data_IF_678953409048
#
_entry.id   IF_678953409048
#
_cell.length_a   1.000
_cell.length_b   1.000
_cell.length_c   1.000
_cell.angle_alpha   90.00
_cell.angle_beta   90.00
_cell.angle_gamma   90.00
#
_symmetry.space_group_name_H-M   'P 1'
#
loop_
_entity.id
_entity.type
_entity.pdbx_description
1 polymer ?
#
# COMPACT_ATOMS: atom_id res chain seq x y z
N UNK A 1 -17.06 -0.18 -17.31
CA UNK A 1 -18.40 -1.30 -17.37
C UNK A 1 -17.73 -2.55 -16.80
N UNK A 2 -18.49 -3.50 -15.63
CA UNK A 2 -17.92 -4.28 -15.10
C UNK A 2 -18.25 -5.59 -15.77
N UNK A 3 -17.59 -5.92 -15.71
CA UNK A 3 -17.67 -7.76 -16.69
C UNK A 3 -18.88 -8.45 -15.42
N UNK A 4 -19.57 -8.78 -16.40
CA UNK A 4 -20.71 -9.73 -15.63
C UNK A 4 -20.21 -11.31 -15.04
N UNK A 5 -19.32 -11.50 -14.33
CA UNK A 5 -18.88 -12.94 -13.88
C UNK A 5 -18.42 -13.08 -12.18
N UNK A 6 -18.66 -11.80 -11.30
CA UNK A 6 -18.19 -12.37 -9.82
C UNK A 6 -19.35 -12.48 -9.02
N UNK A 7 -20.38 -13.04 -9.49
CA UNK A 7 -21.14 -13.17 -8.11
C UNK A 7 -20.34 -14.22 -7.11
N UNK A 8 -20.25 -13.69 -6.14
CA UNK A 8 -19.75 -14.56 -4.91
C UNK A 8 -21.23 -14.45 -4.33
N UNK A 9 -21.72 -15.68 -4.49
CA UNK A 9 -22.94 -16.71 -3.76
C UNK A 9 -22.10 -17.03 -2.55
N UNK A 10 -22.17 -15.98 -1.62
CA UNK A 10 -22.21 -17.04 -0.23
C UNK A 10 -23.05 -17.90 0.29
N UNK A 11 -22.79 -18.88 -0.57
CA UNK A 11 -23.81 -19.86 0.06
C UNK A 11 -23.25 -20.46 1.45
N UNK A 12 -24.17 -20.53 2.29
CA UNK A 12 -23.71 -20.20 3.96
C UNK A 12 -23.73 -21.90 4.31
N UNK A 13 -22.54 -22.55 3.17
CA UNK A 13 -22.21 -23.67 3.72
C UNK A 13 -21.12 -23.87 4.63
N UNK A 14 -20.84 -23.69 5.91
CA UNK A 14 -19.76 -23.39 6.87
C UNK A 14 -18.83 -23.09 6.67
N UNK A 15 -18.16 -22.13 5.75
CA UNK A 15 -17.00 -21.88 5.76
C UNK A 15 -16.17 -21.63 7.10
N UNK A 16 -15.54 -22.59 7.70
CA UNK A 16 -14.42 -23.28 8.28
C UNK A 16 -13.57 -22.04 8.74
N UNK A 17 -14.38 -20.89 9.25
CA UNK A 17 -13.59 -19.62 9.90
C UNK A 17 -12.46 -19.53 10.72
N UNK A 18 -11.75 -21.11 10.87
CA UNK A 18 -10.61 -21.18 11.73
C UNK A 18 -9.58 -21.59 10.53
N UNK A 19 -10.25 -22.15 9.33
CA UNK A 19 -9.11 -22.26 8.01
C UNK A 19 -8.72 -21.16 7.01
N UNK A 20 -10.30 -20.33 7.13
CA UNK A 20 -10.00 -18.91 6.49
C UNK A 20 -9.16 -18.16 6.86
N UNK A 21 -9.31 -17.95 8.38
CA UNK A 21 -8.13 -17.54 9.19
C UNK A 21 -6.46 -17.62 9.12
N UNK A 22 -6.35 -19.14 9.17
CA UNK A 22 -5.24 -19.69 9.11
C UNK A 22 -4.26 -19.83 7.85
N UNK A 23 -5.18 -19.27 6.78
CA UNK A 23 -4.36 -19.03 5.38
C UNK A 23 -4.75 -17.50 4.89
N UNK A 24 -5.62 -16.89 5.51
CA UNK A 24 -5.47 -15.33 5.37
C UNK A 24 -3.88 -14.74 5.58
N UNK A 25 -3.58 -14.21 4.33
CA UNK A 25 -1.85 -13.56 4.41
C UNK A 25 -1.87 -12.06 4.19
N UNK A 26 -3.72 -11.59 4.14
CA UNK A 26 -3.45 -10.22 4.44
C UNK A 26 -4.33 -9.84 5.61
N UNK A 27 -3.68 -8.63 6.44
CA UNK A 27 -3.67 -8.85 8.20
C UNK A 27 -4.42 -7.80 8.19
N UNK A 28 -4.17 -6.31 7.73
CA UNK A 28 -4.57 -5.00 7.79
C UNK A 28 -4.74 -4.40 6.71
N UNK A 29 -5.55 -3.03 6.06
CA UNK A 29 -5.14 -1.93 5.63
C UNK A 29 -3.86 -1.34 6.39
N UNK A 30 -2.77 -1.37 5.33
CA UNK A 30 -1.62 -0.66 6.08
C UNK A 30 -1.11 0.63 6.19
N UNK A 31 -1.53 1.44 4.84
CA UNK A 31 -1.53 2.59 4.50
C UNK A 31 -2.38 3.12 3.10
N UNK A 32 -2.34 4.77 3.38
CA UNK A 32 -3.19 4.90 2.12
C UNK A 32 -1.76 6.24 1.84
N UNK A 33 -1.58 5.93 0.17
CA UNK A 33 -0.41 6.65 -0.25
C UNK A 33 -1.09 7.86 -0.62
N UNK A 34 -0.20 9.01 -0.61
CA UNK A 34 -0.72 10.17 -1.31
C UNK A 34 0.39 10.62 -1.62
N UNK A 35 0.13 11.01 -3.52
CA UNK A 35 1.34 12.04 -4.14
C UNK A 35 0.63 13.64 -3.56
N UNK A 36 1.95 13.96 -2.91
CA UNK A 36 2.40 15.68 -2.47
C UNK A 36 2.84 16.36 -3.77
N UNK A 37 2.80 17.52 -3.83
CA UNK A 37 3.63 18.70 -4.78
C UNK A 37 5.06 18.79 -3.98
N UNK A 38 4.87 19.14 -2.54
CA UNK A 38 5.95 19.24 -1.67
C UNK A 38 5.48 18.74 -0.24
N UNK A 39 6.78 17.78 0.36
CA UNK A 39 6.41 17.36 1.16
C UNK A 39 6.35 17.54 2.56
N UNK A 40 6.84 19.09 3.05
CA UNK A 40 6.90 19.51 4.12
C UNK A 40 5.80 20.13 4.21
N UNK A 41 5.27 21.15 2.99
CA UNK A 41 4.08 21.66 3.00
C UNK A 41 2.71 20.65 3.46
N UNK A 42 2.93 19.41 3.09
CA UNK A 42 2.06 18.25 3.09
C UNK A 42 2.05 17.85 4.87
N UNK A 43 2.99 17.70 4.86
CA UNK A 43 3.26 17.41 6.72
C UNK A 43 2.35 18.59 7.72
N UNK A 44 2.96 19.61 7.33
CA UNK A 44 2.49 20.92 8.49
C UNK A 44 1.29 20.98 7.83
N UNK A 45 0.59 20.76 6.71
CA UNK A 45 -0.60 20.84 6.45
C UNK A 45 -1.69 19.72 7.63
N UNK A 46 -1.26 18.38 7.55
CA UNK A 46 -1.54 17.29 8.27
C UNK A 46 -1.54 17.34 9.66
N UNK A 47 -0.41 17.82 10.32
CA UNK A 47 -0.05 18.26 11.63
C UNK A 47 -1.37 19.27 11.88
N UNK A 48 -1.21 20.38 11.37
CA UNK A 48 -1.69 21.36 12.12
C UNK A 48 -3.58 21.45 11.96
N UNK A 49 -4.00 20.67 11.13
CA UNK A 49 -5.19 20.44 10.78
C UNK A 49 -5.91 19.38 11.23
N UNK A 50 -5.28 18.60 11.36
CA UNK A 50 -5.90 16.53 11.79
C UNK A 50 -5.00 16.36 13.05
N UNK A 51 -3.68 17.36 13.19
CA UNK A 51 -3.36 16.65 14.67
C UNK A 51 -2.24 15.46 14.69
N UNK A 52 -2.28 14.91 13.08
CA UNK A 52 -1.64 13.51 12.98
C UNK A 52 -0.12 14.02 13.10
N UNK A 53 0.56 12.92 13.51
CA UNK A 53 2.12 12.61 13.54
C UNK A 53 2.97 11.91 12.37
N UNK A 54 4.39 12.69 12.67
CA UNK A 54 5.31 11.76 11.68
C UNK A 54 5.88 10.42 12.36
N UNK A 55 5.87 9.44 11.92
CA UNK A 55 6.34 8.04 12.64
C UNK A 55 7.69 7.75 12.05
N UNK A 56 8.05 8.12 10.65
CA UNK A 56 9.22 7.57 9.35
C UNK A 56 8.92 8.40 8.65
N UNK A 57 10.68 9.21 8.26
CA UNK A 57 10.77 10.36 6.94
C UNK A 57 11.81 9.58 6.51
N UNK A 58 11.69 9.41 5.26
CA UNK A 58 13.19 9.28 4.18
C UNK A 58 13.05 9.50 3.08
N UNK A 59 14.42 9.04 2.47
CA UNK A 59 14.44 9.42 0.79
C UNK A 59 14.58 8.01 0.37
N UNK A 60 13.86 7.92 -0.63
CA UNK A 60 13.53 6.32 -1.24
C UNK A 60 14.21 6.42 -2.58
N UNK A 61 15.40 6.47 -3.42
CA UNK A 61 15.77 6.08 -4.14
C UNK A 61 15.81 5.48 -5.08
N UNK A 62 15.44 4.36 -5.09
CA UNK A 62 14.97 3.22 -5.77
C UNK A 62 13.61 3.12 -6.45
N UNK A 63 13.04 4.32 -5.55
CA UNK A 63 11.42 4.75 -6.07
C UNK A 63 11.63 6.17 -6.50
N UNK A 64 12.24 7.09 -6.44
CA UNK A 64 12.79 8.20 -7.25
C UNK A 64 11.64 9.09 -5.97
N UNK A 65 11.72 9.44 -5.38
CA UNK A 65 10.51 9.45 -3.69
C UNK A 65 11.44 9.87 -2.41
N UNK A 66 10.69 11.03 -1.75
CA UNK A 66 11.27 11.51 -0.58
C UNK A 66 9.50 10.86 0.17
N UNK A 67 9.85 10.86 1.30
CA UNK A 67 8.45 10.30 1.82
C UNK A 67 8.03 10.19 3.53
N UNK A 68 7.47 10.68 3.72
CA UNK A 68 6.84 10.59 5.25
C UNK A 68 5.49 9.48 5.74
N UNK A 69 6.32 9.11 7.03
CA UNK A 69 4.81 7.75 7.03
C UNK A 69 3.93 8.68 8.49
N UNK A 70 2.67 9.05 8.19
CA UNK A 70 2.43 10.06 9.49
C UNK A 70 1.12 8.78 9.88
N UNK A 71 0.32 9.11 11.28
CA UNK A 71 -0.55 8.23 12.38
C UNK A 71 -1.10 9.14 13.07
N UNK A 72 -2.40 8.83 13.09
CA UNK A 72 -3.36 10.03 14.04
C UNK A 72 -2.57 9.48 15.46
N UNK A 73 -2.68 10.27 16.20
CA UNK A 73 -1.77 10.30 17.68
C UNK A 73 -3.22 9.76 18.98
N UNK A 74 -1.92 8.82 19.27
CA UNK A 74 -3.01 7.86 20.60
C UNK A 74 -3.04 6.69 19.35
N UNK A 75 -3.31 6.90 18.04
CA UNK A 75 -3.98 5.19 17.45
C UNK A 75 -3.00 4.23 18.17
N UNK A 76 -3.78 3.07 18.52
CA UNK A 76 -2.98 1.43 18.49
C UNK A 76 -2.51 1.12 17.61
N UNK A 77 -1.08 0.36 17.95
CA UNK A 77 -0.64 -0.36 17.49
C UNK A 77 -0.57 -1.13 16.16
N UNK A 78 -0.43 -0.93 15.23
CA UNK A 78 -1.05 -1.24 13.62
C UNK A 78 -2.26 -0.87 12.92
N UNK A 79 -2.37 0.55 13.58
CA UNK A 79 -3.37 1.11 12.80
C UNK A 79 -3.19 1.58 11.41
N UNK A 80 -3.75 1.85 10.43
CA UNK A 80 -3.56 2.41 9.08
C UNK A 80 -3.23 3.65 9.45
N UNK A 81 -1.88 3.78 8.47
CA UNK A 81 -1.29 5.30 8.41
C UNK A 81 -1.40 5.73 7.19
N UNK A 82 -1.14 6.72 6.63
CA UNK A 82 -1.31 7.80 5.82
C UNK A 82 -0.11 8.08 4.91
N UNK A 83 0.82 7.34 4.40
CA UNK A 83 1.82 7.96 3.27
C UNK A 83 2.05 9.45 2.27
N UNK A 84 2.50 9.69 2.47
CA UNK A 84 2.76 11.07 1.69
C UNK A 84 4.11 10.91 0.81
N UNK A 85 3.81 11.31 -0.27
CA UNK A 85 5.04 10.82 -1.34
C UNK A 85 5.52 12.49 -1.78
N UNK A 86 6.51 12.70 -2.34
CA UNK A 86 6.92 13.77 -3.10
C UNK A 86 7.87 13.17 -4.08
N UNK A 87 8.19 13.53 -5.24
CA UNK A 87 8.78 13.09 -6.57
C UNK A 87 10.57 13.41 -5.85
N UNK A 88 11.14 12.89 -6.44
CA UNK A 88 12.39 13.81 -6.30
C UNK A 88 13.37 14.28 -7.62
N UNK A 89 12.67 13.93 -8.94
CA UNK A 89 12.87 14.56 -9.98
C UNK A 89 11.20 13.88 -10.85
N UNK A 90 11.90 14.46 -11.97
CA UNK A 90 10.56 14.25 -13.28
C UNK A 90 10.47 12.99 -13.40
N UNK A 91 11.24 12.46 -13.48
CA UNK A 91 11.54 11.15 -13.79
C UNK A 91 10.72 10.00 -12.75
N UNK A 92 10.23 10.42 -11.69
CA UNK A 92 10.02 9.89 -10.49
C UNK A 92 8.51 9.04 -11.43
N UNK A 93 7.59 8.02 -11.00
CA UNK A 93 6.03 7.73 -11.09
C UNK A 93 5.58 8.38 -10.13
N UNK A 94 5.51 9.30 -8.90
CA UNK A 94 4.88 9.97 -8.31
C UNK A 94 4.58 11.38 -9.35
N UNK A 95 5.58 11.96 -10.03
CA UNK A 95 5.90 13.07 -10.56
C UNK A 95 5.29 12.81 -12.13
N UNK A 96 5.32 11.67 -12.55
CA UNK A 96 4.44 11.46 -13.78
C UNK A 96 2.54 11.29 -13.50
N UNK A 97 2.42 10.52 -12.15
CA UNK A 97 0.90 10.41 -11.24
C UNK A 97 0.57 11.48 -11.30
N UNK A 98 1.44 12.57 -10.82
CA UNK A 98 0.86 14.17 -10.64
C UNK A 98 0.63 14.77 -11.92
N UNK A 99 1.25 15.13 -12.89
CA UNK A 99 1.65 15.46 -14.05
C UNK A 99 0.01 15.19 -14.45
N UNK A 100 -0.36 13.84 -14.94
CA UNK A 100 -1.90 12.90 -15.56
C UNK A 100 -2.66 12.93 -14.66
N UNK A 101 -2.44 13.19 -13.49
CA UNK A 101 -3.89 13.15 -12.05
C UNK A 101 -3.93 14.69 -11.66
N UNK A 102 -3.05 15.13 -11.56
CA UNK A 102 -2.79 16.46 -10.29
C UNK A 102 -3.23 15.56 -8.69
N UNK A 103 -2.18 16.16 -7.98
CA UNK A 103 -2.12 15.48 -6.57
C UNK A 103 -3.05 14.93 -6.05
N UNK A 104 -3.10 13.70 -5.40
CA UNK A 104 -4.23 13.16 -4.79
C UNK A 104 -3.84 11.47 -4.28
N UNK A 105 -4.77 10.53 -3.70
CA UNK A 105 -4.39 9.28 -3.82
C UNK A 105 -4.14 8.23 -4.81
N UNK A 106 -2.63 7.70 -4.58
CA UNK A 106 -2.02 7.35 -5.59
C UNK A 106 -2.31 5.72 -5.63
N UNK A 107 -1.90 5.06 -4.51
CA UNK A 107 -2.15 3.37 -3.52
C UNK A 107 -2.68 3.49 -2.53
N UNK A 108 -3.66 2.33 -2.31
CA UNK A 108 -3.87 1.41 -1.30
C UNK A 108 -2.89 0.32 -0.83
N UNK A 109 -2.73 0.49 0.58
CA UNK A 109 -1.53 -0.37 0.77
C UNK A 109 -1.96 -1.55 1.33
N UNK A 110 -1.98 -3.19 1.83
CA UNK A 110 -2.51 -3.76 2.57
C UNK A 110 -1.04 -4.57 2.85
N UNK A 111 -0.92 -5.00 4.25
CA UNK A 111 -0.08 -5.70 5.40
C UNK A 111 -0.26 -7.08 4.73
N UNK A 112 0.53 -7.74 4.60
CA UNK A 112 0.90 -8.91 4.66
C UNK A 112 1.45 -9.61 5.42
N UNK A 113 1.26 -11.15 5.72
CA UNK A 113 2.41 -11.74 6.75
C UNK A 113 3.61 -12.68 5.93
N UNK A 114 3.38 -12.81 4.56
CA UNK A 114 4.27 -13.73 3.41
C UNK A 114 3.62 -13.54 2.62
N UNK A 115 4.72 -12.13 1.98
CA UNK A 115 4.55 -11.82 0.54
C UNK A 115 4.74 -12.79 -0.60
N UNK A 116 5.90 -13.78 -0.17
CA UNK A 116 6.21 -14.69 -1.36
C UNK A 116 4.75 -15.78 -1.86
N UNK A 117 4.47 -16.38 -0.73
CA UNK A 117 3.33 -17.52 -1.01
C UNK A 117 2.10 -16.49 -1.30
N UNK A 118 1.57 -14.69 -0.79
CA UNK A 118 0.85 -14.33 -1.48
C UNK A 118 0.79 -14.31 -3.08
N UNK A 119 1.91 -14.01 -3.28
CA UNK A 119 2.63 -13.28 -4.79
C UNK A 119 2.58 -14.56 -6.14
N UNK A 120 3.13 -15.82 -5.02
CA UNK A 120 2.51 -16.67 -5.80
C UNK A 120 1.48 -17.28 -6.01
N UNK A 121 0.28 -17.19 -4.97
CA UNK A 121 -1.41 -17.31 -5.55
C UNK A 121 -1.88 -16.46 -6.22
N UNK A 122 -1.55 -15.78 -6.15
CA UNK A 122 -1.87 -13.72 -6.97
C UNK A 122 -1.90 -14.62 -8.87
N UNK A 123 -0.37 -14.90 -8.91
CA UNK A 123 0.06 -15.31 -10.35
C UNK A 123 -0.63 -16.67 -10.52
N UNK A 124 -0.79 -17.58 -9.85
CA UNK A 124 -1.82 -18.51 -10.26
C UNK A 124 -2.94 -18.61 -10.64
N UNK A 125 -3.86 -17.45 -10.18
CA UNK A 125 -4.98 -17.11 -10.20
C UNK A 125 -5.02 -16.08 -11.46
N UNK A 126 -3.72 -15.65 -12.36
CA UNK A 126 -4.03 -14.75 -13.07
C UNK A 126 -3.72 -13.26 -13.01
N UNK A 127 -3.79 -12.83 -11.83
CA UNK A 127 -3.39 -11.84 -11.75
C UNK A 127 -2.17 -11.07 -11.62
N UNK A 128 -2.16 -9.89 -12.14
CA UNK A 128 -0.28 -9.63 -12.51
C UNK A 128 -0.33 -8.71 -11.59
N UNK A 129 1.26 -9.10 -10.94
CA UNK A 129 2.06 -8.37 -10.06
C UNK A 129 3.00 -7.14 -11.10
N UNK A 130 3.21 -5.84 -10.60
CA UNK A 130 4.32 -5.35 -10.93
C UNK A 130 5.69 -5.65 -10.98
N UNK A 131 5.95 -6.52 -10.20
CA UNK A 131 7.58 -6.87 -10.27
C UNK A 131 7.35 -8.36 -10.17
N UNK A 132 8.42 -8.63 -10.83
CA UNK A 132 8.96 -10.48 -10.55
C UNK A 132 9.26 -10.91 -9.04
N UNK A 133 10.17 -10.08 -8.46
CA UNK A 133 10.33 -10.46 -7.02
C UNK A 133 9.96 -9.24 -6.57
N UNK A 134 10.14 -9.26 -5.08
CA UNK A 134 9.74 -7.81 -4.03
C UNK A 134 10.77 -7.50 -3.74
N UNK A 135 10.39 -6.22 -3.59
CA UNK A 135 11.30 -5.01 -3.93
C UNK A 135 11.77 -4.20 -2.39
N UNK A 136 12.54 -3.37 -2.19
CA UNK A 136 12.15 -2.68 -0.52
C UNK A 136 11.50 -1.60 -0.87
N UNK A 137 10.33 -1.53 0.48
CA UNK A 137 9.60 -0.70 0.17
C UNK A 137 10.07 0.37 1.64
N UNK A 138 9.06 1.08 2.12
CA UNK A 138 9.25 1.82 3.24
C UNK A 138 9.93 1.05 4.91
N UNK A 139 10.84 2.00 5.38
CA UNK A 139 11.43 1.17 6.43
C UNK A 139 11.98 -0.23 6.65
N UNK A 140 12.14 -0.82 5.22
CA UNK A 140 13.11 -1.95 4.97
C UNK A 140 12.03 -2.94 5.05
N UNK A 141 10.45 -2.61 4.48
CA UNK A 141 10.02 -3.63 3.79
C UNK A 141 9.97 -4.02 2.66
N UNK A 142 8.91 -5.07 2.70
CA UNK A 142 9.54 -5.80 1.12
C UNK A 142 8.05 -6.02 0.61
N UNK A 143 8.02 -4.93 -0.77
CA UNK A 143 6.75 -4.47 -1.51
C UNK A 143 6.85 -5.50 -2.81
N UNK A 144 5.51 -5.48 -2.86
CA UNK A 144 4.78 -6.01 -4.32
C UNK A 144 3.74 -4.92 -4.76
N UNK A 145 2.79 -4.57 -6.12
CA UNK A 145 2.12 -4.21 -6.37
C UNK A 145 1.15 -5.23 -7.43
N UNK A 146 -0.03 -5.15 -7.36
CA UNK A 146 -1.33 -5.83 -8.17
C UNK A 146 -1.58 -4.65 -9.33
N UNK A 147 -1.43 -4.59 -10.55
CA UNK A 147 -1.46 -3.89 -11.25
C UNK A 147 -2.99 -3.34 -11.57
N UNK A 148 -3.22 -2.20 -11.25
CA UNK A 148 -4.61 -1.51 -11.47
C UNK A 148 -5.84 -2.34 -11.91
N UNK A 149 -5.64 -2.39 -13.34
CA UNK A 149 -6.19 -3.57 -14.00
C UNK A 149 -7.25 -4.60 -13.69
N UNK A 150 -6.05 -5.44 -12.84
CA UNK A 150 -6.94 -6.59 -11.74
C UNK A 150 -7.45 -6.19 -10.42
N UNK A 151 -7.11 -5.34 -10.06
CA UNK A 151 -7.62 -4.59 -8.56
C UNK A 151 -8.91 -3.46 -9.09
N UNK A 152 -9.64 -3.25 -9.95
CA UNK A 152 -11.09 -2.69 -10.04
C UNK A 152 -10.43 -1.32 -10.29
N UNK A 153 -9.04 -0.47 -10.67
CA UNK A 153 -8.26 0.42 -11.08
C UNK A 153 -8.02 0.93 -9.65
N UNK A 154 -7.43 0.49 -8.94
CA UNK A 154 -6.53 0.65 -8.12
C UNK A 154 -5.49 0.17 -7.92
N UNK A 155 -4.32 0.82 -7.88
CA UNK A 155 -2.82 0.13 -7.54
C UNK A 155 -3.01 -0.28 -6.00
N UNK A 156 -2.55 -1.10 -5.97
CA UNK A 156 -2.92 -2.18 -4.64
C UNK A 156 -1.13 -2.27 -4.28
N UNK A 157 -0.82 -1.81 -3.11
CA UNK A 157 0.57 -2.37 -2.94
C UNK A 157 0.54 -3.14 -1.56
N UNK A 158 1.22 -4.40 -2.24
CA UNK A 158 1.45 -5.45 -0.76
C UNK A 158 2.80 -5.11 0.35
N UNK A 159 2.59 -4.84 1.46
CA UNK A 159 3.75 -4.81 2.09
C UNK A 159 3.80 -5.87 3.73
N UNK A 160 4.96 -6.44 3.47
CA UNK A 160 5.82 -7.19 4.45
C UNK A 160 6.48 -6.62 5.19
N UNK A 161 5.76 -6.33 6.52
CA UNK A 161 6.80 -5.61 7.30
C UNK A 161 7.99 -5.91 7.76
N UNK A 162 9.31 -4.93 7.71
CA UNK A 162 10.54 -5.98 8.19
C UNK A 162 10.53 -6.68 9.41
N UNK A 163 11.05 -7.76 9.59
CA UNK A 163 10.93 -8.15 11.03
C UNK A 163 12.09 -7.67 12.08
N UNK A 164 11.15 -7.53 13.11
CA UNK A 164 11.62 -7.21 13.64
C UNK A 164 12.79 -7.43 14.77
N UNK A 165 14.05 -7.29 14.22
CA UNK A 165 15.13 -7.79 15.21
C UNK A 165 15.03 -7.58 16.24
N UNK A 166 14.92 -8.78 17.06
CA UNK A 166 14.97 -8.79 18.80
C UNK A 166 16.28 -8.28 19.31
#
# INVERSE_FOLDING_TARGET
MFSPGYRYVMTTDQVDTRRVLSTALVTAVDHVGIAVPDLDVAIAWYHDHLGMIVLHEEVNEDQGIREAMLAVRGAPKGSAQVQLMAALDETSTIAKFIDKRGPGIQQLAYRVSDLDTLSERLREQGVRLLYDAPRRGTANSRINFIHPKDAGGVLVELVEPASDEH
#
